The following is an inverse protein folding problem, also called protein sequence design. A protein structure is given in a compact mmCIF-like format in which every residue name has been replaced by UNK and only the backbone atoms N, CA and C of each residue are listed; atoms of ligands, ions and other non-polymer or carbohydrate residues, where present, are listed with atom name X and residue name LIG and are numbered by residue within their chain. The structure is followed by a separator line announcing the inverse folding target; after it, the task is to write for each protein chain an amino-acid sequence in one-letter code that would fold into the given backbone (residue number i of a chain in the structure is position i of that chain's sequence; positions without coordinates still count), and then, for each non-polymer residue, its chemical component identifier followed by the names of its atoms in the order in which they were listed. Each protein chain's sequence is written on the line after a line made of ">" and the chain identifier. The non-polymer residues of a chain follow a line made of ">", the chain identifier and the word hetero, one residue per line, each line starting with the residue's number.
data_IF_399879620991
#
_entry.id   IF_399879620991
#
_cell.length_a   1.000
_cell.length_b   1.000
_cell.length_c   1.000
_cell.angle_alpha   90.00
_cell.angle_beta   90.00
_cell.angle_gamma   90.00
#
_symmetry.space_group_name_H-M   'P 1'
#
loop_
_entity.id
_entity.type
_entity.pdbx_description
1 polymer ?
#
# COMPACT_ATOMS: atom_id res chain seq x y z
N UNK A 1 13.26 3.14 -6.76
CA UNK A 1 13.31 2.88 -5.27
C UNK A 1 13.51 1.62 -5.19
N UNK A 2 14.87 1.74 -4.02
CA UNK A 2 15.61 0.78 -3.72
C UNK A 2 14.68 -0.33 -2.64
N UNK A 3 15.11 -1.55 -2.56
CA UNK A 3 14.54 -2.09 -1.49
C UNK A 3 14.86 -1.87 0.00
N UNK A 4 14.21 -1.95 1.30
CA UNK A 4 14.64 -1.56 1.72
C UNK A 4 15.90 -2.60 3.00
N UNK A 5 16.79 -2.18 3.09
CA UNK A 5 18.23 -3.06 4.22
C UNK A 5 17.44 -3.17 5.33
N UNK A 6 17.10 -1.74 5.69
CA UNK A 6 16.73 -1.54 7.39
C UNK A 6 15.48 -0.90 7.22
N UNK A 7 14.63 -1.25 8.03
CA UNK A 7 13.34 -0.45 8.00
C UNK A 7 13.75 0.73 9.60
N UNK A 8 13.16 1.99 9.44
CA UNK A 8 12.94 2.85 10.45
C UNK A 8 12.74 2.88 11.92
N UNK A 9 12.97 2.78 12.43
CA UNK A 9 12.76 2.42 14.19
C UNK A 9 11.75 3.71 14.48
N UNK A 10 11.93 4.65 14.12
CA UNK A 10 10.58 5.51 14.74
C UNK A 10 9.23 4.66 13.80
N UNK A 11 9.32 4.93 12.56
CA UNK A 11 8.23 4.86 11.54
C UNK A 11 7.49 3.10 12.34
N UNK A 12 8.10 1.96 12.79
CA UNK A 12 8.10 0.92 13.31
C UNK A 12 7.39 0.96 14.52
N UNK A 13 7.81 2.11 15.55
CA UNK A 13 7.36 2.21 16.70
C UNK A 13 5.91 2.97 16.75
N UNK A 14 5.72 3.62 15.84
CA UNK A 14 4.45 4.48 15.44
C UNK A 14 3.09 4.14 14.90
N UNK A 15 4.06 3.27 13.81
CA UNK A 15 2.96 2.70 12.59
C UNK A 15 2.65 0.96 12.44
N UNK A 16 3.55 0.74 13.01
CA UNK A 16 3.59 -0.69 12.79
C UNK A 16 2.77 -1.13 14.22
N UNK A 17 1.77 -1.84 13.36
CA UNK A 17 1.06 -2.39 14.97
C UNK A 17 1.05 -3.97 15.29
N UNK A 18 0.70 -4.23 16.36
CA UNK A 18 0.53 -5.80 16.66
C UNK A 18 -0.25 -6.03 15.29
N UNK A 19 -1.19 -5.88 15.18
CA UNK A 19 -2.09 -6.58 13.76
C UNK A 19 -1.80 -6.17 12.11
N UNK A 20 -0.38 -5.35 12.23
CA UNK A 20 -0.17 -5.06 11.10
C UNK A 20 0.41 -6.06 10.01
N UNK A 21 0.94 -7.07 10.46
CA UNK A 21 1.40 -8.35 9.92
C UNK A 21 -0.10 -9.16 9.07
N UNK A 22 -0.74 -8.80 9.72
CA UNK A 22 -2.16 -9.83 9.64
C UNK A 22 -2.89 -9.09 8.54
N UNK A 23 -2.79 -7.52 8.58
CA UNK A 23 -3.04 -6.83 7.20
C UNK A 23 -2.34 -6.71 5.96
N UNK A 24 -0.97 -7.18 6.29
CA UNK A 24 -0.34 -6.98 5.25
C UNK A 24 -0.41 -8.34 4.54
N UNK A 25 -1.01 -9.51 5.13
CA UNK A 25 -1.02 -10.99 4.49
C UNK A 25 -2.30 -10.99 3.43
N UNK A 26 -3.14 -10.38 4.21
CA UNK A 26 -4.70 -10.34 4.15
C UNK A 26 -5.05 -9.18 2.28
N UNK A 27 -3.64 -7.77 2.48
CA UNK A 27 -3.51 -7.05 1.66
C UNK A 27 -2.54 -7.43 0.33
N UNK A 28 -1.67 -8.55 0.68
CA UNK A 28 -0.72 -9.56 -0.37
C UNK A 28 -2.14 -9.96 -1.24
N UNK A 29 -3.49 -10.96 -0.68
CA UNK A 29 -4.54 -11.70 -1.46
C UNK A 29 -5.29 -11.05 -2.00
N UNK A 30 -5.10 -9.69 -1.27
CA UNK A 30 -6.46 -9.10 -1.97
C UNK A 30 -5.83 -8.07 -3.55
N UNK A 31 -4.63 -7.85 -3.18
CA UNK A 31 -3.52 -7.31 -4.73
C UNK A 31 -2.62 -8.76 -5.34
N UNK A 32 -3.00 -9.73 -5.38
CA UNK A 32 -2.77 -10.47 -6.08
C UNK A 32 -3.74 -10.93 -6.98
N UNK A 33 -4.84 -10.86 -6.67
CA UNK A 33 -6.03 -10.56 -7.48
C UNK A 33 -6.18 -9.69 -8.60
N UNK A 34 -5.46 -8.38 -8.48
CA UNK A 34 -5.17 -7.03 -9.30
C UNK A 34 -4.41 -7.80 -10.76
N UNK A 35 -4.93 -7.60 -12.06
CA UNK A 35 -4.12 -8.33 -13.09
C UNK A 35 -2.91 -7.07 -13.26
N UNK A 36 -2.18 -6.76 -14.25
CA UNK A 36 -1.04 -6.09 -13.70
C UNK A 36 -1.52 -5.20 -14.99
N UNK A 37 -2.41 -5.66 -16.19
CA UNK A 37 -2.86 -4.46 -17.28
C UNK A 37 -3.37 -3.37 -16.18
N UNK A 38 -3.98 -3.91 -15.16
CA UNK A 38 -4.84 -2.81 -13.72
C UNK A 38 -4.33 -2.58 -13.18
N UNK A 39 -2.72 -2.94 -12.46
CA UNK A 39 -1.97 -2.60 -11.67
C UNK A 39 -1.79 -1.13 -11.71
N UNK A 40 -1.34 -0.28 -12.97
CA UNK A 40 -1.10 0.98 -13.13
C UNK A 40 -2.72 1.90 -13.55
N UNK A 41 -3.41 1.03 -13.84
CA UNK A 41 -4.98 2.01 -14.33
C UNK A 41 -5.15 3.08 -13.44
N UNK A 42 -5.65 4.55 -14.25
CA UNK A 42 -5.39 5.46 -13.69
C UNK A 42 -7.34 5.59 -14.34
N UNK A 43 -8.20 6.64 -13.62
CA UNK A 43 -9.11 7.25 -14.75
C UNK A 43 -9.21 8.73 -13.63
N UNK A 44 -9.69 9.64 -14.66
CA UNK A 44 -10.03 10.91 -14.23
C UNK A 44 -11.38 10.66 -13.78
N UNK A 45 -12.22 11.60 -13.17
CA UNK A 45 -13.45 11.87 -12.35
C UNK A 45 -13.39 13.23 -11.57
N UNK A 46 -14.47 13.60 -11.19
CA UNK A 46 -14.66 15.06 -10.75
C UNK A 46 -14.97 14.56 -8.91
N UNK A 47 -14.45 15.93 -8.19
CA UNK A 47 -14.19 15.66 -7.08
C UNK A 47 -15.81 16.53 -6.60
N UNK A 48 -16.48 16.36 -5.46
CA UNK A 48 -17.30 17.86 -4.75
C UNK A 48 -17.01 19.01 -5.25
N UNK A 49 -16.03 19.97 -5.68
CA UNK A 49 -15.77 20.88 -5.94
C UNK A 49 -15.84 21.18 -7.51
N UNK A 50 -16.18 19.90 -8.13
CA UNK A 50 -15.67 20.46 -9.69
C UNK A 50 -14.87 20.32 -10.00
N UNK A 51 -13.69 19.77 -9.37
CA UNK A 51 -12.28 19.80 -10.08
C UNK A 51 -11.86 18.46 -10.48
N UNK A 52 -11.24 18.04 -11.60
CA UNK A 52 -11.15 17.21 -12.33
C UNK A 52 -9.68 16.38 -11.22
N UNK A 53 -9.92 15.03 -10.89
CA UNK A 53 -8.98 14.32 -10.10
C UNK A 53 -8.62 13.33 -10.64
N UNK A 54 -7.44 12.56 -10.44
CA UNK A 54 -7.00 11.67 -11.36
C UNK A 54 -6.85 10.28 -9.97
N UNK A 55 -7.76 9.60 -10.41
CA UNK A 55 -7.88 7.96 -9.29
C UNK A 55 -7.31 6.80 -9.98
N UNK A 56 -6.60 6.21 -8.89
CA UNK A 56 -6.11 5.30 -8.83
C UNK A 56 -7.14 3.56 -9.44
N UNK A 57 -6.52 2.38 -9.51
CA UNK A 57 -7.60 1.33 -9.98
C UNK A 57 -6.89 0.87 -8.70
N UNK A 58 -6.21 0.54 -8.13
CA UNK A 58 -5.54 0.15 -6.82
C UNK A 58 -6.54 0.96 -5.40
N UNK A 59 -6.65 1.94 -5.61
CA UNK A 59 -7.22 2.66 -4.76
C UNK A 59 -8.52 2.22 -4.41
N UNK A 60 -9.41 1.73 -6.05
CA UNK A 60 -10.72 1.32 -5.74
C UNK A 60 -11.00 0.04 -5.12
N UNK A 61 -9.79 -0.53 -5.00
CA UNK A 61 -10.03 -2.19 -4.56
C UNK A 61 -9.61 -2.31 -3.37
N UNK A 62 -8.25 -1.32 -3.02
CA UNK A 62 -7.73 -1.45 -1.25
C UNK A 62 -9.02 -0.94 -0.47
N UNK A 63 -9.41 0.29 -0.55
CA UNK A 63 -10.33 1.27 0.34
C UNK A 63 -11.69 0.31 0.89
N UNK A 64 -12.29 0.13 -0.57
CA UNK A 64 -13.44 -0.03 0.30
C UNK A 64 -13.23 -1.91 0.82
N UNK A 65 -12.27 -2.76 0.57
CA UNK A 65 -11.43 -3.73 1.24
C UNK A 65 -11.09 -3.00 2.88
N UNK A 66 -10.47 -2.13 3.34
CA UNK A 66 -10.42 -1.88 4.33
C UNK A 66 -11.53 -1.36 5.31
N UNK A 67 -13.22 -0.31 4.26
CA UNK A 67 -14.19 -0.12 4.84
C UNK A 67 -14.63 -1.60 5.62
N UNK A 68 -14.22 -2.50 4.53
CA UNK A 68 -15.30 -3.73 5.02
C UNK A 68 -14.75 -4.71 6.14
N UNK A 69 -13.49 -4.64 5.92
CA UNK A 69 -12.59 -5.39 7.70
C UNK A 69 -12.48 -4.01 8.57
N UNK A 70 -13.36 -2.90 8.33
CA UNK A 70 -13.23 -1.55 10.00
C UNK A 70 -11.81 -1.73 9.76
N UNK A 71 -10.84 -2.22 9.42
CA UNK A 71 -9.38 -1.23 9.75
C UNK A 71 -9.32 -0.07 9.31
N UNK A 72 -8.31 0.48 10.32
CA UNK A 72 -7.92 1.80 10.46
C UNK A 72 -6.97 2.34 9.01
N UNK A 73 -7.95 3.09 7.61
CA UNK A 73 -6.93 3.23 6.59
C UNK A 73 -5.54 3.82 7.08
N UNK A 74 -5.15 4.79 7.71
CA UNK A 74 -4.07 5.23 8.52
C UNK A 74 -2.76 3.93 8.67
N UNK A 75 -3.85 2.99 9.40
CA UNK A 75 -2.38 2.11 9.85
C UNK A 75 -2.40 0.72 8.75
N UNK A 76 -3.29 0.89 8.14
CA UNK A 76 -2.90 -0.35 6.85
C UNK A 76 -1.82 0.53 6.07
N UNK A 77 -2.05 1.84 5.32
CA UNK A 77 -1.61 2.12 4.89
C UNK A 77 -0.08 2.57 4.89
N UNK A 78 0.34 3.10 6.73
CA UNK A 78 1.47 3.30 7.19
C UNK A 78 2.54 1.91 6.70
N UNK A 79 1.80 0.99 7.51
CA UNK A 79 2.26 -0.36 7.51
C UNK A 79 2.41 -0.80 5.90
N UNK A 80 1.80 -0.77 5.03
CA UNK A 80 2.16 -0.97 3.86
C UNK A 80 3.59 -0.57 3.19
N UNK A 81 4.01 1.24 3.53
CA UNK A 81 4.25 1.79 3.11
C UNK A 81 5.87 1.46 3.58
N UNK A 82 5.73 1.14 4.96
CA UNK A 82 6.82 0.55 5.60
C UNK A 82 7.49 -0.30 4.83
N UNK A 83 6.53 -1.57 4.43
CA UNK A 83 7.13 -3.10 3.57
C UNK A 83 7.72 -2.24 2.26
N UNK A 84 7.00 -1.41 2.12
CA UNK A 84 8.19 -0.98 0.52
C UNK A 84 9.44 -0.18 0.83
N UNK A 85 9.45 0.41 1.57
CA UNK A 85 10.57 1.27 1.31
C UNK A 85 10.89 1.68 2.65
N UNK A 86 10.31 1.15 3.95
CA UNK A 86 11.11 0.83 5.30
C UNK A 86 11.09 2.12 5.92
N UNK A 87 10.05 3.07 6.15
CA UNK A 87 9.62 4.50 6.68
C UNK A 87 8.50 4.53 6.05
N UNK A 88 7.17 5.08 7.34
CA UNK A 88 5.80 5.61 6.97
C UNK A 88 5.65 7.01 6.57
N UNK A 89 6.70 7.07 5.63
CA UNK A 89 6.79 8.45 4.93
C UNK A 89 7.87 8.49 3.29
N UNK A 90 7.45 9.83 2.72
CA UNK A 90 7.36 9.30 1.23
C UNK A 90 6.58 9.98 0.64
N UNK A 91 6.69 9.95 -0.93
CA UNK A 91 5.63 9.77 -1.98
C UNK A 91 4.13 9.38 -1.91
N UNK A 92 3.39 9.75 -2.87
CA UNK A 92 1.79 9.01 -2.34
C UNK A 92 2.38 7.49 -2.62
N UNK A 93 1.19 6.74 -2.01
CA UNK A 93 1.70 5.31 -2.00
C UNK A 93 1.80 4.31 -3.24
N UNK A 94 0.39 4.93 -4.23
CA UNK A 94 0.08 4.79 -5.69
C UNK A 94 0.91 5.13 -6.66
N UNK A 95 1.74 5.65 -6.40
CA UNK A 95 3.12 6.41 -7.03
C UNK A 95 4.22 5.48 -7.00
N UNK A 96 4.30 4.96 -5.86
CA UNK A 96 5.64 3.89 -4.96
C UNK A 96 5.04 2.61 -5.99
N UNK A 97 3.92 1.91 -5.88
CA UNK A 97 3.02 1.16 -6.31
C UNK A 97 3.52 0.62 -7.76
N UNK A 98 2.88 2.31 -8.58
CA UNK A 98 3.13 2.46 -9.83
C UNK A 98 4.93 2.11 -10.51
N UNK A 99 5.81 2.89 -9.88
CA UNK A 99 7.11 2.61 -10.51
C UNK A 99 7.61 1.24 -9.90
N UNK A 100 7.02 0.52 -8.54
CA UNK A 100 7.71 -1.24 -8.37
C UNK A 100 7.00 -2.10 -9.22
N UNK A 101 6.00 -1.82 -9.25
CA UNK A 101 5.34 -2.76 -10.42
C UNK A 101 4.87 -3.82 -9.01
N UNK A 102 3.68 -4.68 -9.98
CA UNK A 102 3.13 -5.94 -9.00
C UNK A 102 4.35 -6.87 -8.45
N UNK A 103 4.72 -7.31 -8.83
CA UNK A 103 5.53 -8.97 -8.28
C UNK A 103 6.85 -7.72 -7.49
N UNK A 104 7.05 -6.65 -8.05
CA UNK A 104 8.30 -6.17 -6.81
C UNK A 104 7.89 -5.80 -5.69
N UNK A 105 6.43 -5.07 -5.64
CA UNK A 105 5.69 -4.64 -4.85
C UNK A 105 4.84 -5.90 -3.81
N UNK A 106 4.84 -6.81 -4.15
CA UNK A 106 4.55 -8.25 -3.45
C UNK A 106 5.70 -9.05 -2.92
N UNK A 107 6.91 -8.72 -3.65
CA UNK A 107 8.29 -9.28 -3.24
C UNK A 107 8.49 -8.23 -1.72
N UNK A 108 8.63 -6.89 -1.41
CA UNK A 108 8.72 -6.32 -0.64
C UNK A 108 8.14 -6.52 0.39
N UNK A 109 6.74 -6.63 0.12
CA UNK A 109 5.46 -7.31 1.28
C UNK A 109 6.22 -8.58 2.04
N UNK A 110 6.43 -9.62 1.37
CA UNK A 110 6.89 -10.79 1.53
C UNK A 110 8.01 -10.66 2.46
N UNK A 111 8.71 -10.26 1.80
CA UNK A 111 10.35 -9.65 2.78
C UNK A 111 10.11 -9.21 4.14
N UNK A 112 9.06 -8.03 4.04
CA UNK A 112 9.21 -7.49 5.34
C UNK A 112 8.23 -7.99 6.34
N UNK A 113 7.30 -9.00 5.94
CA UNK A 113 6.60 -9.84 6.68
C UNK A 113 7.75 -11.28 7.54
N UNK A 114 9.10 -11.38 6.95
CA UNK A 114 9.55 -12.10 6.96
C UNK A 114 10.76 -11.99 8.34
N UNK A 115 11.16 -9.98 8.37
CA UNK A 115 11.57 -9.40 8.77
C UNK A 115 11.19 -9.19 9.97
N UNK A 116 9.93 -8.38 10.20
CA UNK A 116 8.88 -7.70 10.79
C UNK A 116 8.34 -8.71 11.87
#
# INVERSE_FOLDING_TARGET
>A
FEAPSEYDEKSLKKRWKEDSPRHMQELVAVLENVSEADWNSTYETTDDNGNTIIRWHLDDVVMPWIAEKEYGVGIVMNAFRICLVGAARGPHIWNITNVLGKEETLKRVHNALKTL
#
